data_IF_863022641402
#
_entry.id   IF_863022641402
#
_cell.length_a   1.000
_cell.length_b   1.000
_cell.length_c   1.000
_cell.angle_alpha   90.00
_cell.angle_beta   90.00
_cell.angle_gamma   90.00
#
_symmetry.space_group_name_H-M   'P 1'
#
loop_
_entity.id
_entity.type
_entity.pdbx_description
1 polymer ?
#
# COMPACT_ATOMS: atom_id res chain seq x y z
N UNK A 1 46.99 -29.62 -38.71
CA UNK A 1 45.63 -29.72 -37.99
C UNK A 1 44.75 -29.54 -37.40
N UNK A 2 44.76 -28.38 -36.40
CA UNK A 2 44.55 -28.36 -34.47
C UNK A 2 43.10 -28.03 -34.65
N UNK A 3 41.62 -29.01 -33.94
CA UNK A 3 40.70 -28.75 -33.73
C UNK A 3 40.21 -28.13 -32.14
N UNK A 4 40.19 -26.79 -32.16
CA UNK A 4 40.04 -25.97 -30.74
C UNK A 4 38.41 -26.38 -30.74
N UNK A 5 38.34 -27.02 -29.42
CA UNK A 5 36.67 -27.54 -29.30
C UNK A 5 36.81 -26.25 -27.81
N UNK A 6 35.98 -25.52 -28.54
CA UNK A 6 35.41 -24.70 -27.80
C UNK A 6 34.44 -24.89 -26.22
N UNK A 7 34.58 -25.33 -25.28
CA UNK A 7 33.85 -25.60 -24.19
C UNK A 7 32.59 -24.59 -23.78
N UNK A 8 31.68 -24.65 -23.80
CA UNK A 8 30.38 -23.40 -23.77
C UNK A 8 29.92 -23.99 -22.12
N UNK A 9 30.75 -23.41 -20.99
CA UNK A 9 30.39 -23.29 -19.59
C UNK A 9 28.68 -22.81 -19.64
N UNK A 10 27.99 -23.37 -19.62
CA UNK A 10 26.40 -22.72 -19.09
C UNK A 10 26.33 -22.74 -17.67
N UNK A 11 27.11 -21.40 -17.03
CA UNK A 11 26.79 -20.88 -15.49
C UNK A 11 25.21 -20.98 -15.30
N UNK A 12 24.21 -22.12 -14.67
CA UNK A 12 22.93 -22.07 -14.48
C UNK A 12 22.75 -21.27 -13.22
N UNK A 13 22.33 -20.38 -13.13
CA UNK A 13 21.80 -19.18 -12.13
C UNK A 13 20.63 -19.95 -11.60
N UNK A 14 20.79 -20.91 -10.67
CA UNK A 14 19.99 -20.79 -10.37
C UNK A 14 19.14 -19.72 -8.94
N UNK A 15 18.10 -19.71 -9.58
CA UNK A 15 16.88 -18.60 -9.15
C UNK A 15 16.62 -19.21 -7.66
N UNK A 16 17.24 -18.75 -6.36
CA UNK A 16 16.56 -18.87 -4.75
C UNK A 16 15.49 -18.37 -5.22
N UNK A 17 14.34 -18.37 -5.82
CA UNK A 17 12.81 -18.11 -4.93
C UNK A 17 13.01 -18.08 -3.51
N UNK A 18 13.32 -17.00 -2.69
CA UNK A 18 12.58 -17.32 -1.57
C UNK A 18 11.32 -16.97 -1.50
N UNK A 19 10.48 -18.00 -1.24
CA UNK A 19 9.01 -17.98 -0.40
C UNK A 19 8.99 -17.36 0.49
N UNK A 20 8.26 -16.60 0.61
CA UNK A 20 7.74 -15.88 1.20
C UNK A 20 6.97 -16.30 2.77
N UNK A 21 7.60 -16.36 3.58
CA UNK A 21 6.81 -17.36 4.50
C UNK A 21 5.67 -16.46 5.60
N UNK A 22 5.10 -17.11 6.51
CA UNK A 22 4.63 -16.57 7.25
C UNK A 22 5.13 -15.28 8.46
N UNK A 23 6.08 -15.75 9.20
CA UNK A 23 7.32 -15.03 9.87
C UNK A 23 7.50 -13.72 9.19
N UNK A 24 7.98 -13.89 7.71
CA UNK A 24 8.25 -12.58 7.06
C UNK A 24 7.28 -11.51 7.01
N UNK A 25 6.18 -11.76 6.68
CA UNK A 25 4.94 -11.61 6.55
C UNK A 25 4.17 -10.73 7.71
N UNK A 26 4.36 -11.76 8.88
CA UNK A 26 4.12 -11.02 10.34
C UNK A 26 5.02 -9.74 10.35
N UNK A 27 6.20 -10.18 10.33
CA UNK A 27 7.34 -8.88 10.26
C UNK A 27 6.83 -7.86 9.36
N UNK A 28 6.74 -7.79 7.99
CA UNK A 28 6.07 -6.50 7.25
C UNK A 28 5.20 -5.62 7.90
N UNK A 29 4.67 -6.23 8.46
CA UNK A 29 2.90 -6.20 9.13
C UNK A 29 3.53 -4.87 10.50
N UNK A 30 4.62 -5.95 11.15
CA UNK A 30 5.16 -5.04 12.10
C UNK A 30 6.02 -3.48 12.06
N UNK A 31 6.93 -4.14 10.82
CA UNK A 31 7.55 -2.64 10.20
C UNK A 31 6.69 -1.44 9.42
N UNK A 32 5.52 -1.92 8.96
CA UNK A 32 4.96 -0.67 8.53
C UNK A 32 4.35 -0.20 10.01
N UNK A 33 4.15 -0.60 10.95
CA UNK A 33 3.82 -0.46 12.18
C UNK A 33 4.27 0.66 12.85
N UNK A 34 5.87 0.14 12.78
CA UNK A 34 6.97 1.18 13.30
C UNK A 34 7.14 2.15 12.86
N UNK A 35 6.90 2.26 11.08
CA UNK A 35 7.26 3.37 10.18
C UNK A 35 6.16 4.26 10.37
N UNK A 36 4.63 3.72 10.16
CA UNK A 36 3.39 4.41 10.36
C UNK A 36 3.61 5.41 12.06
N UNK A 37 3.90 4.49 13.26
CA UNK A 37 4.44 5.52 14.42
C UNK A 37 5.42 6.76 14.11
N UNK A 38 6.57 6.34 13.32
CA UNK A 38 7.82 7.38 12.97
C UNK A 38 7.32 8.50 12.06
N UNK A 39 6.03 8.17 11.60
CA UNK A 39 5.82 9.51 10.79
C UNK A 39 5.03 10.16 11.66
N UNK A 40 4.19 9.73 12.85
CA UNK A 40 3.82 10.07 13.28
C UNK A 40 4.07 11.32 14.61
N UNK A 41 5.53 10.94 14.48
CA UNK A 41 5.79 11.86 15.75
C UNK A 41 6.92 13.07 14.66
N UNK A 42 6.66 13.09 13.44
CA UNK A 42 6.97 14.52 13.03
C UNK A 42 6.03 14.98 12.99
N UNK A 43 6.01 16.59 13.25
CA UNK A 43 5.13 16.98 12.95
C UNK A 43 4.45 17.97 11.59
N UNK A 44 5.55 17.76 10.96
CA UNK A 44 5.49 18.44 9.50
C UNK A 44 4.95 17.31 8.73
N UNK A 45 4.60 15.99 8.91
CA UNK A 45 4.67 14.80 8.06
C UNK A 45 3.32 14.03 8.77
N UNK A 46 3.26 14.32 9.51
CA UNK A 46 1.95 13.11 10.30
C UNK A 46 1.04 13.60 9.59
N UNK A 47 -0.23 12.17 9.44
CA UNK A 47 -1.43 11.93 9.75
C UNK A 47 -2.16 12.66 10.38
N UNK A 48 -2.75 13.97 10.44
CA UNK A 48 -4.11 14.12 11.29
C UNK A 48 -4.84 13.50 11.57
N UNK A 49 -5.08 13.55 13.07
CA UNK A 49 -5.60 12.43 13.95
C UNK A 49 -7.55 12.87 13.04
N UNK A 50 -7.34 13.98 12.80
CA UNK A 50 -9.22 13.91 12.20
C UNK A 50 -9.47 13.21 11.00
N UNK A 51 -8.04 13.23 9.79
CA UNK A 51 -7.96 12.45 8.97
C UNK A 51 -8.01 10.97 9.23
N UNK A 52 -7.35 10.49 10.55
CA UNK A 52 -7.28 9.13 10.85
C UNK A 52 -8.66 8.79 11.14
N UNK A 53 -9.75 9.58 12.02
CA UNK A 53 -10.85 9.40 12.73
C UNK A 53 -12.02 9.15 11.31
N UNK A 54 -11.92 10.00 10.99
CA UNK A 54 -12.80 9.73 9.52
C UNK A 54 -12.47 8.61 8.38
N UNK A 55 -11.24 8.22 8.31
CA UNK A 55 -10.88 7.25 7.74
C UNK A 55 -11.60 5.82 7.79
N UNK A 56 -12.26 5.36 5.97
CA UNK A 56 -12.73 4.15 6.26
C UNK A 56 -12.11 2.95 5.90
N UNK A 57 -11.35 3.48 5.16
CA UNK A 57 -9.84 2.31 4.77
C UNK A 57 -8.57 3.05 4.80
N UNK A 58 -7.39 2.06 5.24
CA UNK A 58 -6.08 2.75 5.35
C UNK A 58 -5.40 1.63 4.75
N UNK A 59 -4.24 2.16 4.03
CA UNK A 59 -3.01 1.09 3.34
C UNK A 59 -1.62 2.04 3.86
N UNK A 60 -0.58 0.73 4.65
CA UNK A 60 0.18 1.21 4.72
C UNK A 60 1.63 0.48 3.57
N UNK A 61 1.94 1.56 2.85
CA UNK A 61 2.66 0.89 1.79
C UNK A 61 4.20 1.30 1.81
N UNK A 62 5.21 0.26 1.35
CA UNK A 62 6.90 0.52 1.53
C UNK A 62 6.98 0.17 0.45
N UNK A 63 7.72 1.10 -0.98
CA UNK A 63 7.53 0.99 -1.70
C UNK A 63 9.14 1.53 -2.36
N UNK A 64 10.03 0.65 -2.89
CA UNK A 64 11.09 0.87 -3.09
C UNK A 64 11.70 0.92 -4.40
N UNK A 65 12.53 2.09 -5.00
CA UNK A 65 12.37 2.29 -6.81
C UNK A 65 14.57 1.50 -6.91
N UNK A 66 14.30 1.27 -7.29
CA UNK A 66 16.35 0.97 -7.86
C UNK A 66 16.41 0.17 -8.86
N UNK A 67 17.22 1.42 -9.62
CA UNK A 67 17.50 0.85 -11.54
C UNK A 67 19.25 1.52 -11.34
N UNK A 68 19.68 1.11 -12.46
CA UNK A 68 21.06 1.58 -13.08
C UNK A 68 20.53 1.56 -14.45
N UNK A 69 20.23 0.77 -14.90
CA UNK A 69 19.69 1.24 -16.61
C UNK A 69 18.22 0.47 -16.60
N UNK A 70 17.59 -0.87 -16.13
CA UNK A 70 16.62 -1.22 -15.94
C UNK A 70 15.98 -0.83 -14.60
N UNK A 71 15.00 0.31 -14.21
CA UNK A 71 14.33 0.79 -13.30
C UNK A 71 13.24 -0.91 -12.88
N UNK A 72 13.75 -1.38 -11.59
CA UNK A 72 12.80 -2.10 -10.88
C UNK A 72 11.94 -1.11 -9.45
N UNK A 73 10.69 -0.99 -9.98
CA UNK A 73 9.84 -0.44 -8.71
C UNK A 73 8.82 -1.70 -7.96
N UNK A 74 9.04 -2.27 -6.76
CA UNK A 74 8.39 -2.79 -6.29
C UNK A 74 8.33 -2.00 -4.89
N UNK A 75 7.52 -2.88 -4.16
CA UNK A 75 7.03 -2.64 -2.63
C UNK A 75 5.74 -3.77 -1.55
N UNK A 76 5.69 -3.57 -0.70
CA UNK A 76 4.81 -4.23 -0.07
C UNK A 76 3.79 -3.36 0.65
N UNK A 77 2.67 -3.74 1.38
CA UNK A 77 1.74 -2.92 2.08
C UNK A 77 1.14 -4.12 2.82
N UNK A 78 -0.05 -2.99 3.62
CA UNK A 78 -0.88 -4.05 3.90
C UNK A 78 -2.30 -2.86 4.09
N UNK A 79 -3.11 -3.21 3.77
CA UNK A 79 -4.77 -2.49 3.67
C UNK A 79 -5.21 -3.23 5.36
N UNK A 80 -6.34 -2.37 5.94
CA UNK A 80 -7.70 -2.48 6.27
C UNK A 80 -8.58 -1.86 5.94
N UNK A 81 -9.59 -2.33 6.55
CA UNK A 81 -10.71 -1.45 6.18
C UNK A 81 -11.83 -1.36 7.54
N UNK A 82 -12.06 -0.05 8.22
CA UNK A 82 -12.69 -0.10 9.19
C UNK A 82 -14.57 -0.29 8.88
N UNK A 83 -15.28 -1.27 9.69
CA UNK A 83 -16.04 -1.07 9.99
C UNK A 83 -17.10 -0.07 9.80
N UNK A 84 -18.26 0.11 9.27
CA UNK A 84 -18.85 1.55 9.58
C UNK A 84 -19.73 1.41 10.68
N UNK A 85 -20.05 0.18 11.12
CA UNK A 85 -21.23 -0.31 12.23
C UNK A 85 -20.37 -0.12 13.34
N UNK A 86 -19.54 -0.89 13.58
CA UNK A 86 -18.65 -1.50 14.88
C UNK A 86 -16.89 -0.35 14.99
N UNK A 87 -17.14 0.55 13.91
CA UNK A 87 -15.72 1.22 13.61
C UNK A 87 -14.60 0.20 13.72
N UNK A 88 -14.91 -1.04 14.46
CA UNK A 88 -13.08 -1.85 14.56
C UNK A 88 -12.71 -2.33 12.85
N UNK A 89 -11.70 -2.34 12.79
CA UNK A 89 -10.47 -2.77 11.62
C UNK A 89 -10.96 -3.86 11.31
N UNK A 90 -10.82 -4.48 10.30
CA UNK A 90 -10.82 -5.66 9.58
C UNK A 90 -9.33 -6.38 10.08
N UNK A 91 -9.14 -7.71 9.40
CA UNK A 91 -8.21 -8.48 9.41
C UNK A 91 -7.12 -8.03 7.87
N UNK A 92 -5.62 -8.10 8.26
CA UNK A 92 -4.60 -7.18 7.37
C UNK A 92 -4.87 -8.00 5.98
N UNK A 93 -4.71 -7.45 4.99
CA UNK A 93 -4.82 -7.88 3.65
C UNK A 93 -3.76 -7.18 3.22
N UNK A 94 -2.85 -8.66 2.38
CA UNK A 94 -1.83 -7.71 1.99
C UNK A 94 -1.34 -7.13 0.62
N UNK A 95 -0.78 -6.07 0.30
CA UNK A 95 -0.84 -5.29 -0.86
C UNK A 95 0.92 -5.28 -1.68
N UNK A 96 0.39 -5.51 -3.16
CA UNK A 96 2.02 -5.63 -3.79
C UNK A 96 1.84 -3.66 -4.55
N UNK A 97 2.32 -3.79 -4.56
CA UNK A 97 3.08 -2.56 -5.47
C UNK A 97 4.29 -3.09 -6.62
N UNK A 98 3.66 -3.33 -8.04
CA UNK A 98 4.44 -3.70 -9.15
C UNK A 98 4.78 -2.40 -9.99
N UNK A 99 5.86 -1.87 -10.77
CA UNK A 99 5.64 -1.51 -12.14
C UNK A 99 7.31 -1.57 -12.35
N UNK A 100 7.25 -1.97 -13.89
CA UNK A 100 8.45 -2.63 -14.75
C UNK A 100 8.41 -0.32 -14.98
N UNK A 101 9.57 0.24 -14.62
CA UNK A 101 9.56 1.29 -16.13
C UNK A 101 10.91 1.28 -16.43
N UNK A 102 10.78 1.45 -17.83
CA UNK A 102 11.94 2.01 -18.53
C UNK A 102 12.31 2.92 -18.63
N UNK A 103 13.50 3.45 -17.77
CA UNK A 103 14.09 4.46 -17.68
C UNK A 103 15.43 4.45 -17.08
N UNK A 104 16.17 5.50 -17.65
CA UNK A 104 17.54 5.72 -16.45
C UNK A 104 17.37 6.46 -15.50
N UNK A 105 16.87 5.62 -14.47
CA UNK A 105 17.36 6.06 -13.55
C UNK A 105 18.45 6.00 -12.30
N UNK A 106 19.52 6.64 -11.55
CA UNK A 106 20.45 5.87 -11.36
C UNK A 106 20.28 6.35 -9.81
N UNK A 107 19.95 5.16 -9.17
CA UNK A 107 19.81 4.77 -7.79
C UNK A 107 18.70 3.96 -6.68
N UNK A 108 18.65 4.17 -5.60
CA UNK A 108 17.99 3.75 -4.99
C UNK A 108 17.08 4.44 -3.92
N UNK A 109 15.45 4.51 -4.16
CA UNK A 109 14.78 5.60 -3.57
C UNK A 109 14.30 4.39 -2.61
N UNK A 110 13.78 4.65 -1.33
CA UNK A 110 12.60 4.13 -0.77
C UNK A 110 11.27 4.69 0.01
N UNK A 111 10.31 4.64 0.13
CA UNK A 111 9.72 5.93 0.50
C UNK A 111 8.30 5.12 1.16
N UNK A 112 7.96 5.48 2.44
CA UNK A 112 6.52 5.16 3.07
C UNK A 112 5.66 5.82 2.78
N UNK A 113 4.29 5.37 2.27
CA UNK A 113 2.99 5.52 2.32
C UNK A 113 2.37 5.22 3.09
N UNK A 114 1.55 6.58 3.42
CA UNK A 114 0.37 6.26 4.07
C UNK A 114 -0.99 6.83 3.22
N UNK A 115 -2.02 5.84 2.70
CA UNK A 115 -3.31 6.33 1.89
C UNK A 115 -4.80 5.68 2.97
N UNK A 116 -5.12 7.16 2.91
CA UNK A 116 -6.03 7.05 3.53
C UNK A 116 -7.24 7.02 2.28
N UNK A 117 -8.47 5.94 2.23
CA UNK A 117 -9.95 5.80 2.00
C UNK A 117 -10.72 6.10 2.86
N UNK A 118 -11.53 7.77 2.68
CA UNK A 118 -11.97 8.52 3.08
C UNK A 118 -13.54 8.21 3.16
N UNK A 119 -14.12 7.05 1.98
CA UNK A 119 -15.19 7.42 1.68
C UNK A 119 -15.39 5.49 1.57
N UNK A 120 -16.79 4.43 2.32
CA UNK A 120 -16.83 3.49 2.28
C UNK A 120 -16.74 3.00 0.75
N UNK A 121 -17.18 3.58 -0.26
CA UNK A 121 -16.82 3.43 -2.52
C UNK A 121 -15.42 3.20 -2.10
N UNK A 122 -14.14 4.50 -1.51
CA UNK A 122 -13.13 4.26 -2.31
C UNK A 122 -12.50 2.62 -1.24
N UNK A 123 -12.74 2.45 0.00
CA UNK A 123 -12.37 1.10 0.22
C UNK A 123 -12.48 -0.09 -0.76
N UNK A 124 -13.43 -0.27 -1.89
CA UNK A 124 -14.01 -1.21 -3.19
C UNK A 124 -12.89 -1.07 -3.53
N UNK A 125 -11.60 -0.19 -3.25
CA UNK A 125 -10.85 -0.43 -4.40
C UNK A 125 -9.75 -1.19 -4.10
N UNK A 126 -9.42 -1.57 -3.13
CA UNK A 126 -8.93 -2.68 -2.36
C UNK A 126 -9.12 -3.77 -3.04
N UNK A 127 -9.97 -4.29 -3.59
CA UNK A 127 -10.42 -5.37 -4.01
C UNK A 127 -10.32 -5.38 -5.27
N UNK A 128 -10.09 -4.28 -6.34
CA UNK A 128 -9.96 -4.54 -7.52
C UNK A 128 -8.41 -4.91 -8.13
N UNK A 129 -8.12 -5.76 -9.09
CA UNK A 129 -7.11 -5.91 -9.18
C UNK A 129 -5.90 -5.02 -9.07
N UNK A 130 -6.00 -3.90 -9.73
CA UNK A 130 -5.06 -2.99 -9.68
C UNK A 130 -6.06 -1.78 -9.42
N UNK A 131 -5.03 -0.84 -8.92
CA UNK A 131 -5.63 0.92 -8.77
C UNK A 131 -4.18 1.18 -8.92
N UNK A 132 -4.36 2.57 -9.42
CA UNK A 132 -3.52 3.90 -9.24
C UNK A 132 -4.05 4.92 -8.30
N UNK A 133 -2.84 4.80 -7.39
CA UNK A 133 -2.80 5.87 -6.26
C UNK A 133 -1.82 7.05 -6.55
N UNK A 134 -1.95 8.53 -6.29
CA UNK A 134 -1.40 9.99 -7.13
C UNK A 134 -1.34 9.98 -8.14
N UNK A 135 -1.59 11.34 -8.33
CA UNK A 135 -1.94 11.77 -9.88
C UNK A 135 -3.07 12.69 -9.22
N UNK A 136 -3.57 13.86 -10.53
CA UNK A 136 -5.25 14.24 -9.75
C UNK A 136 -5.93 13.19 -9.59
N UNK A 137 -6.52 13.17 -8.13
CA UNK A 137 -7.12 12.66 -7.55
C UNK A 137 -8.66 12.36 -8.38
N UNK A 138 -8.59 11.41 -9.58
CA UNK A 138 -9.80 10.99 -10.54
C UNK A 138 -9.60 9.65 -10.35
N UNK A 139 -11.19 9.60 -9.09
CA UNK A 139 -11.21 8.22 -8.83
C UNK A 139 -12.09 8.14 -9.98
N UNK A 140 -11.11 7.05 -10.64
CA UNK A 140 -12.02 5.87 -12.14
C UNK A 140 -12.66 4.95 -10.74
N UNK A 141 -13.59 5.21 -10.01
CA UNK A 141 -14.89 4.35 -10.53
C UNK A 141 -15.38 4.92 -11.38
N UNK A 142 -16.01 3.68 -12.30
CA UNK A 142 -16.49 4.03 -13.27
C UNK A 142 -17.71 4.76 -13.42
N UNK A 143 -17.66 6.28 -13.35
CA UNK A 143 -18.74 7.07 -13.59
C UNK A 143 -18.14 8.38 -14.50
N UNK A 144 -18.38 8.63 -15.49
CA UNK A 144 -18.10 9.93 -16.40
C UNK A 144 -18.84 11.24 -15.76
N UNK A 145 -18.97 11.13 -14.44
CA UNK A 145 -18.64 12.85 -14.45
C UNK A 145 -18.53 13.98 -15.63
N UNK A 146 -18.96 14.85 -16.41
CA UNK A 146 -18.47 15.59 -17.25
C UNK A 146 -18.39 17.07 -16.42
N UNK A 147 -17.16 17.05 -16.03
CA UNK A 147 -16.84 18.86 -15.21
C UNK A 147 -17.37 19.50 -16.02
N UNK A 148 -18.52 20.35 -15.58
CA UNK A 148 -18.79 21.43 -16.35
C UNK A 148 -18.01 22.69 -15.22
N UNK A 149 -17.47 23.71 -16.55
CA UNK A 149 -16.61 24.83 -16.10
C UNK A 149 -17.46 25.36 -15.43
N UNK A 150 -16.77 26.19 -13.91
CA UNK A 150 -17.45 27.38 -13.04
C UNK A 150 -18.05 27.34 -11.74
N UNK A 151 -17.67 26.03 -11.39
CA UNK A 151 -17.79 26.18 -9.55
C UNK A 151 -17.10 25.12 -9.28
N UNK A 152 -16.18 25.62 -8.09
CA UNK A 152 -15.16 25.02 -7.40
C UNK A 152 -15.36 24.46 -6.60
N UNK A 153 -16.30 23.38 -6.87
CA UNK A 153 -17.04 22.38 -5.44
C UNK A 153 -15.67 21.21 -5.38
N UNK A 154 -14.83 21.69 -4.60
CA UNK A 154 -13.69 20.66 -4.31
C UNK A 154 -14.23 19.26 -3.48
N UNK A 155 -14.42 18.79 -4.39
CA UNK A 155 -15.19 17.47 -3.66
C UNK A 155 -14.33 17.15 -2.78
N UNK A 156 -14.83 16.43 -1.49
CA UNK A 156 -14.28 15.85 -0.60
C UNK A 156 -13.40 15.02 -0.76
N UNK A 157 -12.10 15.03 -0.64
CA UNK A 157 -11.06 13.90 -1.47
C UNK A 157 -11.16 12.55 -0.88
N UNK A 158 -11.73 11.39 -1.79
CA UNK A 158 -11.89 10.42 -1.41
C UNK A 158 -10.64 9.54 -1.09
N UNK A 159 -9.40 10.08 -1.41
CA UNK A 159 -8.35 9.36 -1.09
C UNK A 159 -7.12 10.49 -0.88
N UNK A 160 -6.39 10.32 0.26
CA UNK A 160 -5.67 11.07 0.90
C UNK A 160 -4.33 10.10 1.09
N UNK A 161 -3.39 10.97 0.89
CA UNK A 161 -1.91 10.10 0.41
C UNK A 161 -0.61 11.02 1.29
N UNK A 162 -0.11 10.46 2.14
CA UNK A 162 1.14 11.26 2.98
C UNK A 162 2.44 10.15 3.11
N UNK A 163 3.62 10.85 2.60
CA UNK A 163 4.53 10.08 2.65
C UNK A 163 5.80 10.41 3.54
N UNK A 164 6.58 9.96 3.30
CA UNK A 164 7.72 9.86 4.70
C UNK A 164 8.61 11.47 4.54
N UNK A 165 8.41 11.72 2.98
CA UNK A 165 9.46 12.77 2.79
C UNK A 165 9.54 13.78 2.62
N UNK A 166 7.88 14.66 1.70
CA UNK A 166 7.05 15.24 1.75
C UNK A 166 5.84 15.84 3.10
N UNK A 167 5.53 14.74 3.52
CA UNK A 167 4.23 14.91 4.22
C UNK A 167 3.17 14.80 3.72
N UNK A 168 1.82 15.60 3.46
CA UNK A 168 0.10 15.79 2.88
C UNK A 168 0.87 16.11 1.73
N UNK A 169 0.03 15.33 0.91
CA UNK A 169 -0.05 15.43 -0.82
C UNK A 169 -1.42 15.94 -0.81
N UNK A 170 -2.65 17.19 -1.04
CA UNK A 170 -3.41 17.46 -1.05
C UNK A 170 -3.81 17.31 -2.75
N UNK A 171 -4.29 16.32 -3.44
CA UNK A 171 -4.73 16.63 -4.83
C UNK A 171 -3.80 17.01 -6.03
N UNK A 172 -2.81 16.88 -5.75
CA UNK A 172 -1.06 17.33 -5.84
C UNK A 172 -0.14 16.38 -6.64
N UNK A 173 -0.41 15.93 -8.27
CA UNK A 173 1.00 15.33 -8.79
C UNK A 173 1.94 14.70 -7.61
N UNK A 174 1.43 13.53 -6.74
CA UNK A 174 2.38 12.53 -6.56
C UNK A 174 2.19 11.45 -8.15
N UNK A 175 3.89 11.44 -8.50
CA UNK A 175 3.92 10.42 -9.30
C UNK A 175 3.79 8.62 -7.96
N UNK A 176 2.39 8.55 -8.38
CA UNK A 176 2.02 7.33 -7.53
C UNK A 176 2.07 6.01 -8.11
N UNK A 177 1.77 4.81 -8.10
CA UNK A 177 2.14 3.56 -8.29
C UNK A 177 0.85 3.26 -8.64
N UNK A 178 0.95 1.71 -9.51
CA UNK A 178 -0.17 0.58 -9.14
C UNK A 178 0.30 0.04 -8.26
N UNK A 179 -1.34 -0.25 -6.92
CA UNK A 179 -0.93 -1.36 -6.11
C UNK A 179 -2.20 -2.16 -6.37
N UNK A 180 -1.83 -3.35 -6.08
CA UNK A 180 -2.64 -4.65 -6.35
C UNK A 180 -2.84 -5.92 -4.70
N UNK A 181 -4.02 -6.44 -4.84
CA UNK A 181 -4.20 -7.45 -3.50
C UNK A 181 -2.77 -7.98 -4.39
N UNK A 182 -1.79 -8.56 -2.86
CA UNK A 182 -0.96 -10.08 -3.01
C UNK A 182 -1.53 -10.88 -2.46
N UNK A 183 -2.58 -11.92 -3.39
CA UNK A 183 -3.15 -12.97 -3.21
C UNK A 183 -2.12 -14.27 -2.39
N UNK A 184 -0.84 -14.04 -3.50
CA UNK A 184 0.08 -15.97 -2.95
C UNK A 184 -0.03 -14.80 -1.17
N UNK A 185 0.43 -14.06 -0.72
CA UNK A 185 0.61 -13.27 0.19
C UNK A 185 -0.49 -13.52 1.49
N UNK A 186 -1.39 -13.13 1.21
CA UNK A 186 -2.63 -13.23 1.93
C UNK A 186 -2.99 -15.23 2.36
N UNK A 187 -2.94 -15.47 0.89
CA UNK A 187 -2.98 -17.16 1.07
C UNK A 187 -1.65 -18.00 2.33
N UNK A 188 -0.28 -17.18 1.68
CA UNK A 188 0.29 -17.90 2.69
C UNK A 188 0.68 -17.22 3.95
N UNK A 189 0.14 -15.96 4.83
CA UNK A 189 -0.28 -15.40 5.65
C UNK A 189 -1.24 -16.14 6.89
N UNK A 190 -2.43 -16.18 6.10
CA UNK A 190 -3.55 -17.05 6.66
C UNK A 190 -3.78 -18.67 6.78
N UNK A 191 -2.64 -19.36 5.95
CA UNK A 191 -2.45 -20.81 5.77
C UNK A 191 -3.85 -20.97 5.12
N UNK A 192 -4.57 -20.38 4.46
CA UNK A 192 -6.11 -20.58 3.86
C UNK A 192 -6.27 -20.23 2.51
N UNK A 193 -7.39 -20.70 1.61
CA UNK A 193 -7.51 -20.18 0.59
C UNK A 193 -8.21 -18.88 1.28
N UNK A 194 -8.28 -17.25 1.09
CA UNK A 194 -9.16 -16.14 1.56
C UNK A 194 -8.67 -15.11 0.35
N UNK A 195 -9.89 -14.79 0.03
CA UNK A 195 -9.76 -13.55 -1.07
C UNK A 195 -10.10 -12.24 0.20
N UNK A 196 -9.22 -10.71 -0.83
CA UNK A 196 -9.05 -10.00 -0.35
C UNK A 196 -10.43 -9.24 0.04
N UNK A 197 -11.52 -9.62 -0.46
CA UNK A 197 -13.07 -8.92 0.22
C UNK A 197 -13.13 -9.44 0.76
N UNK A 198 -12.86 -11.15 1.82
CA UNK A 198 -13.39 -11.85 2.53
C UNK A 198 -12.41 -11.23 3.67
N UNK A 199 -11.35 -10.58 3.55
CA UNK A 199 -10.59 -10.47 4.59
C UNK A 199 -11.08 -9.03 4.89
N UNK A 200 -11.30 -8.62 4.45
CA UNK A 200 -11.71 -6.88 4.76
C UNK A 200 -13.04 -6.24 4.54
N UNK A 201 -13.94 -7.39 4.11
CA UNK A 201 -15.14 -7.14 4.69
C UNK A 201 -15.93 -8.36 4.89
N UNK A 202 -15.56 -9.28 4.71
CA UNK A 202 -16.31 -10.59 5.39
C UNK A 202 -16.50 -11.21 6.63
N UNK A 203 -15.72 -10.55 7.23
CA UNK A 203 -15.88 -10.22 8.63
C UNK A 203 -15.26 -11.91 10.17
N UNK A 204 -15.03 -12.40 8.51
CA UNK A 204 -14.64 -14.19 8.43
C UNK A 204 -13.35 -14.28 9.47
N UNK A 205 -12.36 -13.41 8.62
CA UNK A 205 -10.98 -13.94 9.34
C UNK A 205 -10.81 -12.74 10.61
N UNK A 206 -10.19 -13.34 11.81
CA UNK A 206 -9.85 -13.29 13.01
C UNK A 206 -8.66 -11.90 12.68
N UNK A 207 -8.27 -11.25 12.63
CA UNK A 207 -7.20 -10.50 12.51
C UNK A 207 -6.05 -10.75 13.83
N UNK A 208 -4.92 -11.29 13.25
CA UNK A 208 -3.86 -11.71 13.88
C UNK A 208 -3.46 -10.59 14.90
N UNK A 209 -2.42 -11.31 15.65
CA UNK A 209 -1.72 -10.18 16.81
C UNK A 209 -1.05 -9.16 16.19
N UNK A 210 -0.49 -9.55 15.35
CA UNK A 210 0.40 -8.16 14.55
C UNK A 210 -0.56 -7.12 13.77
N UNK A 211 -1.82 -7.55 13.40
CA UNK A 211 -2.93 -6.52 12.57
C UNK A 211 -3.74 -6.19 13.91
N UNK A 212 -4.27 -6.95 14.92
CA UNK A 212 -4.32 -6.18 15.90
C UNK A 212 -3.88 -5.16 16.79
N UNK A 213 -2.55 -4.80 16.58
CA UNK A 213 -1.68 -4.43 17.06
C UNK A 213 -1.43 -2.66 16.07
N UNK A 214 -0.91 -3.36 15.09
CA UNK A 214 -1.80 -2.02 14.17
C UNK A 214 -2.68 -1.68 13.99
N UNK A 215 -3.85 -2.07 14.67
CA UNK A 215 -5.56 -1.15 14.40
C UNK A 215 -5.78 -0.61 15.32
N UNK A 216 -5.19 -0.75 16.79
CA UNK A 216 -4.49 -0.38 17.94
C UNK A 216 -3.96 1.06 17.98
N UNK A 217 -2.78 1.06 17.32
CA UNK A 217 -2.16 2.30 17.02
C UNK A 217 -2.74 2.91 15.85
N UNK A 218 -3.63 2.72 15.09
CA UNK A 218 -4.24 3.41 14.27
C UNK A 218 -5.57 3.92 15.17
N UNK A 219 -5.99 3.60 16.23
CA UNK A 219 -7.26 4.22 16.95
C UNK A 219 -6.73 5.17 17.88
N UNK A 220 -5.21 4.44 18.35
CA UNK A 220 -4.68 5.86 19.37
C UNK A 220 -4.75 7.18 18.77
N UNK A 221 -3.81 7.00 17.28
CA UNK A 221 -3.30 8.18 16.81
C UNK A 221 -4.81 9.18 16.44
N UNK A 222 -5.75 8.50 15.97
CA UNK A 222 -7.11 8.56 15.31
C UNK A 222 -7.77 9.99 17.02
N UNK A 223 -7.50 8.97 18.23
CA UNK A 223 -7.96 9.90 19.20
C UNK A 223 -7.26 10.90 20.15
N UNK A 224 -6.00 11.14 20.13
CA UNK A 224 -4.98 11.94 20.36
C UNK A 224 -4.31 12.78 19.35
N UNK A 225 -4.51 13.71 19.24
CA UNK A 225 -4.78 14.87 18.29
C UNK A 225 -3.50 15.20 18.71
N UNK A 226 -1.94 15.09 18.93
CA UNK A 226 -0.87 15.84 19.46
C UNK A 226 -0.90 17.72 19.21
N UNK A 227 -1.42 18.27 20.40
CA UNK A 227 -1.02 19.65 20.30
C UNK A 227 0.20 20.14 19.71
#
# INVERSE_FOLDING_TARGET
MKTLTLGLVLLGFASSTFATDKVQLDNRIRTLTGKFEELQVKPDKCVPADNLRKARGIILLDRTKAGLVFGYQGGGGVALVKDPETEKWSAAGFMGAKEGSFGAQIGGERTFFVILLMSTNATHLLVESQFDFGGEARGTAGDSTKVKEGKSITPDPTVLVYDDRKGFYGGATIKGGTISPDEEANRVYYQQYVTMQELLFGGKVKPTEAATALAKKLTEYSQNPKK
#
